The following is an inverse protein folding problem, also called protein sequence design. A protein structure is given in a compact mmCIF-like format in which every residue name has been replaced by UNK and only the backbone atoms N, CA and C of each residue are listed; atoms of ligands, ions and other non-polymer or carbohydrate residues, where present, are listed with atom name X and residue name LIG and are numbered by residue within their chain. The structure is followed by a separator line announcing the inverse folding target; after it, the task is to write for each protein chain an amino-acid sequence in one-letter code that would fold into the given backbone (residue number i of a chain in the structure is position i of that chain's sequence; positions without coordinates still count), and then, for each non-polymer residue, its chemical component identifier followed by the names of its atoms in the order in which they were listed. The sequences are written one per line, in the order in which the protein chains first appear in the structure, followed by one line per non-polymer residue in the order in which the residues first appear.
data_IF_764130430138
#
_entry.id   IF_764130430138
#
_cell.length_a   1.000
_cell.length_b   1.000
_cell.length_c   1.000
_cell.angle_alpha   90.00
_cell.angle_beta   90.00
_cell.angle_gamma   90.00
#
_symmetry.space_group_name_H-M   'P 1'
#
loop_
_entity.id
_entity.type
_entity.pdbx_description
1 polymer ?
#
# COMPACT_ATOMS: atom_id res chain seq x y z
N UNK A 1 3.85 -0.78 -8.45
CA UNK A 1 4.64 -0.04 -8.01
C UNK A 1 5.58 -0.70 -6.38
N UNK A 2 6.45 -0.20 -6.24
CA UNK A 2 7.32 -0.88 -4.93
C UNK A 2 7.13 -0.52 -3.55
N UNK A 3 7.56 -1.03 -2.76
CA UNK A 3 7.34 -0.55 -1.10
C UNK A 3 7.76 0.69 -0.57
N UNK A 4 8.86 0.90 -1.59
CA UNK A 4 8.97 2.65 -1.12
C UNK A 4 8.63 3.53 -1.94
N UNK A 5 8.18 3.24 -3.20
CA UNK A 5 6.78 4.36 -4.20
C UNK A 5 5.59 4.20 -3.23
N UNK A 6 5.14 3.29 -2.38
CA UNK A 6 3.64 3.20 -1.52
C UNK A 6 3.61 3.96 -0.39
N UNK A 7 4.75 3.67 0.25
CA UNK A 7 5.84 4.80 1.24
C UNK A 7 5.49 6.12 0.93
N UNK A 8 5.84 6.74 0.17
CA UNK A 8 6.17 7.86 -0.70
C UNK A 8 4.50 8.60 -0.90
N UNK A 9 3.79 7.89 -1.73
CA UNK A 9 2.22 8.29 -2.15
C UNK A 9 1.60 8.00 -0.99
N UNK A 10 2.09 7.14 -0.37
CA UNK A 10 0.45 7.34 0.94
C UNK A 10 0.94 8.15 2.61
N UNK A 11 2.54 8.59 2.31
CA UNK A 11 2.75 9.63 2.77
C UNK A 11 3.39 8.82 4.73
N UNK A 12 3.84 7.68 4.33
CA UNK A 12 3.59 6.54 5.73
C UNK A 12 4.95 6.22 5.72
N UNK A 13 5.39 5.55 6.69
CA UNK A 13 6.62 5.03 6.94
C UNK A 13 6.86 3.38 6.84
N UNK A 14 7.85 2.38 6.37
CA UNK A 14 7.60 0.67 6.17
C UNK A 14 7.15 0.42 7.23
N UNK A 15 6.85 0.70 8.83
CA UNK A 15 6.20 0.34 9.90
C UNK A 15 4.55 0.27 9.91
N UNK A 16 4.18 1.35 9.23
CA UNK A 16 2.62 1.88 8.84
C UNK A 16 2.46 0.94 7.85
N UNK A 17 3.55 0.67 6.33
CA UNK A 17 3.28 0.06 5.54
C UNK A 17 2.72 -1.49 5.95
N UNK A 18 3.84 -2.01 6.72
CA UNK A 18 3.66 -3.30 7.23
C UNK A 18 2.27 -3.59 8.27
N UNK A 19 2.10 -2.49 8.94
CA UNK A 19 0.85 -2.94 10.09
C UNK A 19 -0.33 -2.64 8.54
N UNK A 20 -0.59 -2.09 7.73
CA UNK A 20 -1.59 -1.46 6.02
C UNK A 20 -1.75 -3.26 5.56
N UNK A 21 -0.83 -3.90 5.63
CA UNK A 21 -0.32 -5.28 4.86
C UNK A 21 -1.08 -5.94 5.86
N UNK A 22 -0.86 -6.21 7.06
CA UNK A 22 -1.70 -7.16 8.14
C UNK A 22 -2.97 -6.43 8.44
N UNK A 23 -3.43 -5.64 8.57
CA UNK A 23 -4.56 -5.30 8.59
C UNK A 23 -5.28 -5.71 7.13
N UNK A 24 -4.66 -5.77 6.09
CA UNK A 24 -5.36 -5.80 4.76
C UNK A 24 -6.30 -4.70 4.31
N UNK A 25 -5.61 -3.50 4.74
CA UNK A 25 -5.86 -2.39 4.78
C UNK A 25 -5.38 -2.12 3.03
N UNK A 26 -4.05 -2.31 2.35
CA UNK A 26 -3.53 -2.05 1.28
C UNK A 26 -3.68 -3.61 0.76
N UNK A 27 -4.21 -3.63 -0.71
CA UNK A 27 -4.29 -5.11 -1.41
C UNK A 27 -2.69 -5.17 -1.80
N UNK A 28 -2.17 -5.96 -1.86
CA UNK A 28 -0.79 -6.49 -2.53
C UNK A 28 -0.88 -7.30 -3.42
N UNK A 29 -0.23 -7.54 -4.39
CA UNK A 29 -0.26 -8.76 -5.20
C UNK A 29 1.04 -9.35 -4.94
N UNK A 30 0.65 -10.90 -4.84
CA UNK A 30 2.18 -11.36 -5.09
C UNK A 30 2.02 -12.06 -5.81
N UNK A 31 3.46 -11.59 -6.83
CA UNK A 31 3.24 -12.25 -8.34
C UNK A 31 5.09 -12.42 -8.27
N UNK A 32 5.33 -13.68 -9.00
CA UNK A 32 6.78 -14.25 -9.32
C UNK A 32 7.77 -13.52 -8.16
N UNK A 33 7.30 -13.77 -6.64
CA UNK A 33 8.30 -13.72 -5.47
C UNK A 33 8.46 -12.11 -5.24
N UNK A 34 7.65 -11.15 -5.90
CA UNK A 34 7.59 -9.97 -5.31
C UNK A 34 6.52 -9.83 -4.98
N UNK A 35 6.31 -8.64 -4.43
CA UNK A 35 4.95 -8.13 -3.73
C UNK A 35 4.83 -6.56 -4.85
N UNK A 36 3.43 -6.54 -5.65
CA UNK A 36 3.64 -5.82 -6.58
C UNK A 36 2.15 -5.14 -6.27
N UNK A 37 2.17 -3.72 -5.90
CA UNK A 37 1.02 -2.80 -5.52
C UNK A 37 0.81 -1.96 -6.87
N UNK A 38 -0.66 -1.51 -6.85
CA UNK A 38 -1.38 -1.00 -7.86
C UNK A 38 -1.84 0.41 -7.35
N UNK A 39 -1.54 1.80 -8.20
CA UNK A 39 -1.88 2.54 -7.79
C UNK A 39 -3.39 2.82 -7.88
N UNK A 40 -4.36 2.51 -8.28
CA UNK A 40 -5.83 2.08 -8.05
C UNK A 40 -6.11 1.38 -6.78
N UNK A 41 -5.32 0.49 -6.10
CA UNK A 41 -5.79 0.31 -4.88
C UNK A 41 -5.35 0.87 -3.80
N UNK A 42 -4.34 1.95 -4.27
CA UNK A 42 -3.48 3.04 -2.84
C UNK A 42 -4.51 4.12 -3.32
N UNK A 43 -4.98 4.86 -4.63
CA UNK A 43 -5.91 5.70 -4.40
C UNK A 43 -7.20 5.55 -3.80
N UNK A 44 -7.95 4.20 -3.65
CA UNK A 44 -9.03 4.15 -2.97
C UNK A 44 -8.58 4.07 -1.26
N UNK A 45 -7.67 3.60 -1.09
CA UNK A 45 -6.85 4.07 -0.09
C UNK A 45 -6.76 5.20 1.37
N UNK A 46 -6.05 6.13 0.05
CA UNK A 46 -6.18 7.65 0.02
C UNK A 46 -7.51 8.21 -0.05
N UNK A 47 -7.80 7.68 -0.59
CA UNK A 47 -9.74 8.26 -0.53
C UNK A 47 -10.44 8.15 0.45
N UNK A 48 -10.78 6.86 1.17
CA UNK A 48 -11.42 6.27 2.23
C UNK A 48 -10.74 7.10 3.49
N UNK A 49 -9.36 7.45 3.46
CA UNK A 49 -8.73 8.14 4.52
C UNK A 49 -9.25 9.93 4.82
N UNK A 50 -9.99 10.12 3.66
CA UNK A 50 -10.23 11.67 3.70
C UNK A 50 -11.63 11.91 3.72
N UNK A 51 -12.50 11.31 4.85
CA UNK A 51 -13.68 11.39 4.97
C UNK A 51 -13.43 11.06 6.96
#
# INVERSE_FOLDING_TARGET
MDAQEVCLVLNISKRSLQSYREYGIIPCSFIGGKYVYKESDLARILTQKGK
#
